data_IF_195161164058
#
_entry.id   IF_195161164058
#
_cell.length_a   1.000
_cell.length_b   1.000
_cell.length_c   1.000
_cell.angle_alpha   90.00
_cell.angle_beta   90.00
_cell.angle_gamma   90.00
#
_symmetry.space_group_name_H-M   'P 1'
#
loop_
_entity.id
_entity.type
_entity.pdbx_description
1 polymer ?
#
# COMPACT_ATOMS: atom_id res chain seq x y z
N UNK A 1 5.43 63.73 -5.05
CA UNK A 1 5.61 62.12 -5.61
C UNK A 1 6.30 61.92 -6.15
N UNK A 2 7.08 60.87 -5.72
CA UNK A 2 8.16 60.79 -6.13
C UNK A 2 8.41 59.04 -6.09
N UNK A 3 8.67 58.11 -7.18
CA UNK A 3 8.77 56.99 -7.12
C UNK A 3 10.61 56.74 -6.70
N UNK A 4 10.46 55.98 -5.77
CA UNK A 4 11.69 55.68 -5.47
C UNK A 4 12.22 53.95 -5.76
N UNK A 5 13.10 53.97 -6.84
CA UNK A 5 13.63 52.98 -7.24
C UNK A 5 14.49 51.90 -6.41
N UNK A 6 14.42 51.18 -6.12
CA UNK A 6 15.37 50.30 -4.89
C UNK A 6 15.80 49.58 -6.20
N UNK A 7 17.39 49.92 -6.39
CA UNK A 7 18.05 49.27 -7.56
C UNK A 7 18.69 48.16 -6.34
N UNK A 8 18.77 46.82 -6.94
CA UNK A 8 19.92 45.95 -6.35
C UNK A 8 21.31 46.24 -6.49
N UNK A 9 22.57 45.75 -5.53
CA UNK A 9 23.51 45.79 -5.77
C UNK A 9 24.13 44.73 -6.44
N UNK A 10 24.64 45.04 -7.63
CA UNK A 10 26.07 44.85 -8.61
C UNK A 10 26.83 44.08 -7.58
N UNK A 11 27.00 42.73 -7.50
CA UNK A 11 27.88 41.98 -6.90
C UNK A 11 29.01 41.89 -8.35
N UNK A 12 29.53 42.95 -8.13
CA UNK A 12 31.23 42.67 -8.55
C UNK A 12 31.91 41.39 -8.13
N UNK A 13 32.40 40.43 -8.93
CA UNK A 13 33.09 39.32 -8.62
C UNK A 13 34.07 39.90 -8.18
N UNK A 14 34.25 39.40 -6.71
CA UNK A 14 35.76 39.54 -5.62
C UNK A 14 36.86 38.61 -6.00
N UNK A 15 37.57 39.32 -6.76
CA UNK A 15 39.13 38.87 -7.40
C UNK A 15 39.56 37.42 -5.67
N UNK A 16 39.95 36.63 -6.12
CA UNK A 16 40.56 35.28 -5.08
C UNK A 16 41.44 36.12 -3.85
N UNK A 17 41.25 36.27 -2.84
CA UNK A 17 42.43 36.65 -1.95
C UNK A 17 43.63 35.50 -2.28
N UNK A 18 44.89 35.65 -2.30
CA UNK A 18 45.54 35.12 -2.66
C UNK A 18 45.88 33.69 -0.92
N UNK A 19 46.22 32.63 -1.37
CA UNK A 19 45.98 31.47 -0.65
C UNK A 19 47.22 31.38 0.35
N UNK A 20 47.30 31.81 1.69
CA UNK A 20 48.39 31.31 2.72
C UNK A 20 49.56 30.40 2.13
N UNK A 21 50.66 30.94 1.66
CA UNK A 21 51.35 29.87 1.34
C UNK A 21 51.75 29.37 2.98
N UNK A 22 51.16 28.18 3.09
CA UNK A 22 51.48 27.00 4.69
C UNK A 22 51.76 25.91 4.06
N UNK A 23 52.89 25.07 4.01
CA UNK A 23 53.11 23.75 3.97
C UNK A 23 51.96 23.05 3.84
N UNK A 24 51.93 22.04 2.74
CA UNK A 24 51.38 20.96 2.22
C UNK A 24 51.53 20.29 3.18
N UNK A 25 50.86 19.97 3.91
CA UNK A 25 50.68 18.80 5.04
C UNK A 25 49.53 17.96 4.61
N UNK A 26 49.53 17.15 3.57
CA UNK A 26 48.84 16.22 3.43
C UNK A 26 46.97 16.15 3.82
N UNK A 27 46.06 15.81 3.48
CA UNK A 27 45.09 16.04 4.60
C UNK A 27 44.95 14.69 5.21
N UNK A 28 45.93 13.68 4.97
CA UNK A 28 46.27 12.47 6.00
C UNK A 28 47.52 13.79 7.20
N UNK A 29 47.98 14.10 7.08
CA UNK A 29 48.79 14.57 8.11
C UNK A 29 48.03 15.24 9.05
N UNK A 30 46.90 16.23 8.87
CA UNK A 30 46.08 16.61 9.26
C UNK A 30 44.68 15.72 10.32
N UNK A 31 44.71 14.51 9.61
CA UNK A 31 43.95 13.70 9.66
C UNK A 31 44.58 12.96 10.83
N UNK A 32 45.60 12.69 10.92
CA UNK A 32 46.70 11.67 11.64
C UNK A 32 46.70 12.52 13.07
N UNK A 33 46.83 14.20 13.02
CA UNK A 33 47.06 14.54 14.22
C UNK A 33 46.26 15.16 15.03
N UNK A 34 44.76 14.34 14.98
CA UNK A 34 43.33 14.10 15.95
C UNK A 34 43.38 13.28 16.55
N UNK A 35 44.55 12.04 16.58
CA UNK A 35 44.35 10.61 16.88
C UNK A 35 45.12 11.02 18.50
N UNK A 36 45.04 10.95 19.79
CA UNK A 36 43.59 10.01 19.74
C UNK A 36 41.76 11.00 19.80
N UNK A 37 40.73 9.91 19.33
CA UNK A 37 39.85 10.39 19.12
C UNK A 37 39.20 10.51 20.38
N UNK A 38 37.84 10.81 20.62
CA UNK A 38 36.68 11.05 22.21
C UNK A 38 37.02 9.72 22.73
N UNK A 39 36.62 9.47 23.94
CA UNK A 39 36.51 8.27 24.27
C UNK A 39 35.16 7.43 23.40
N UNK A 40 35.65 6.38 23.01
CA UNK A 40 34.38 5.54 22.32
C UNK A 40 33.99 5.67 20.83
N UNK A 41 35.17 7.03 20.09
CA UNK A 41 35.52 7.05 18.57
C UNK A 41 36.93 5.98 18.44
N UNK A 42 36.25 5.27 16.93
CA UNK A 42 37.39 4.40 16.72
C UNK A 42 38.30 5.54 15.93
N UNK A 43 39.96 5.95 16.17
CA UNK A 43 40.97 6.24 15.50
C UNK A 43 40.83 5.52 14.52
N UNK A 44 41.20 7.09 13.47
CA UNK A 44 41.34 7.22 12.21
C UNK A 44 42.71 6.26 11.72
N UNK A 45 43.41 5.80 12.70
CA UNK A 45 44.58 4.92 12.30
C UNK A 45 44.41 3.51 12.44
N UNK A 46 43.21 3.14 13.94
CA UNK A 46 42.48 2.12 13.93
C UNK A 46 41.48 1.38 12.40
N UNK A 47 41.43 2.81 12.03
CA UNK A 47 39.97 2.29 10.78
C UNK A 47 40.95 2.14 9.91
N UNK A 48 42.30 2.61 9.63
CA UNK A 48 43.06 2.03 8.56
C UNK A 48 43.76 0.79 8.81
N UNK A 49 43.93 0.30 9.75
CA UNK A 49 44.87 -0.97 9.64
C UNK A 49 43.13 -1.89 9.80
N UNK A 50 42.07 -1.61 10.39
CA UNK A 50 40.79 -2.82 9.82
C UNK A 50 40.79 -2.14 7.96
N UNK A 51 40.71 -1.50 7.25
CA UNK A 51 40.91 -1.72 6.39
C UNK A 51 41.85 -2.61 5.49
N UNK A 52 42.63 -3.04 5.65
CA UNK A 52 43.78 -4.22 5.14
C UNK A 52 43.54 -5.29 5.86
N UNK A 53 42.24 -5.71 6.92
CA UNK A 53 41.23 -6.80 7.62
C UNK A 53 40.28 -6.68 6.45
N UNK A 54 39.70 -5.54 6.00
CA UNK A 54 38.34 -5.84 5.12
C UNK A 54 38.84 -6.31 3.70
N UNK A 55 39.96 -5.76 3.19
CA UNK A 55 40.40 -6.00 1.92
C UNK A 55 40.89 -7.40 1.55
N UNK A 56 41.46 -7.89 2.62
CA UNK A 56 41.74 -9.31 3.22
C UNK A 56 40.75 -10.05 3.20
N UNK A 57 39.48 -9.62 3.55
CA UNK A 57 38.23 -10.41 3.47
C UNK A 57 37.85 -10.11 2.23
N UNK A 58 38.57 -9.48 1.39
CA UNK A 58 37.35 -9.44 -0.34
C UNK A 58 36.00 -8.31 -0.12
N UNK A 59 36.05 -7.73 1.08
CA UNK A 59 34.94 -6.77 1.37
C UNK A 59 34.36 -6.11 0.16
N UNK A 60 34.82 -5.51 -0.94
CA UNK A 60 35.31 -4.52 -1.49
C UNK A 60 35.61 -5.11 -3.08
N UNK A 61 35.66 -6.28 -2.71
CA UNK A 61 36.08 -6.76 -4.29
C UNK A 61 34.65 -7.04 -5.18
N UNK A 62 34.70 -6.77 -6.76
CA UNK A 62 33.42 -6.77 -7.51
C UNK A 62 33.22 -8.41 -7.96
N UNK A 63 34.07 -9.29 -7.31
CA UNK A 63 33.72 -10.58 -7.89
C UNK A 63 33.02 -11.24 -6.32
N UNK A 64 31.86 -10.32 -5.89
CA UNK A 64 31.18 -11.20 -5.12
C UNK A 64 29.67 -12.01 -5.67
N UNK A 65 29.85 -12.04 -6.83
CA UNK A 65 28.52 -12.77 -7.61
C UNK A 65 28.38 -14.05 -7.21
N UNK A 66 29.81 -14.72 -7.03
CA UNK A 66 29.34 -15.90 -6.84
C UNK A 66 29.38 -16.72 -5.06
N UNK A 67 29.41 -15.71 -4.49
CA UNK A 67 29.08 -15.71 -2.95
C UNK A 67 28.23 -15.31 -2.41
N UNK A 68 27.67 -14.19 -3.30
CA UNK A 68 26.07 -13.76 -3.19
C UNK A 68 24.70 -14.50 -3.90
N UNK A 69 25.35 -15.75 -4.64
CA UNK A 69 24.51 -16.58 -5.60
C UNK A 69 24.27 -17.60 -4.15
N UNK A 70 25.64 -17.87 -3.81
CA UNK A 70 25.99 -19.02 -2.34
C UNK A 70 25.03 -18.56 -1.29
N UNK A 71 25.11 -17.60 -0.91
CA UNK A 71 24.55 -16.54 -0.05
C UNK A 71 22.80 -16.85 0.07
N UNK A 72 22.35 -16.59 -1.28
CA UNK A 72 21.01 -16.83 -1.93
C UNK A 72 20.66 -18.08 -1.48
N UNK A 73 21.23 -19.17 -1.58
CA UNK A 73 20.85 -20.22 -1.80
C UNK A 73 21.12 -21.56 -0.49
N UNK A 74 21.74 -20.77 1.04
CA UNK A 74 22.25 -21.21 1.87
C UNK A 74 21.38 -19.98 3.35
N UNK A 75 20.80 -18.95 3.13
CA UNK A 75 19.53 -18.75 4.07
C UNK A 75 18.38 -19.08 3.77
N UNK A 76 17.43 -19.73 4.91
CA UNK A 76 16.00 -19.78 4.35
C UNK A 76 15.56 -17.80 4.61
N UNK A 77 15.23 -17.61 3.14
CA UNK A 77 14.47 -16.12 3.68
C UNK A 77 13.51 -15.82 4.41
N UNK A 78 13.70 -14.57 4.65
CA UNK A 78 12.61 -13.94 5.70
C UNK A 78 11.29 -14.24 5.96
N UNK A 79 10.56 -14.90 6.73
CA UNK A 79 9.48 -15.06 6.21
C UNK A 79 8.06 -14.17 5.95
N UNK A 80 8.91 -12.82 5.79
CA UNK A 80 8.03 -11.47 4.96
C UNK A 80 8.40 -11.59 3.32
N UNK A 81 9.29 -12.75 2.98
CA UNK A 81 9.92 -12.33 1.55
C UNK A 81 9.16 -12.72 0.75
N UNK A 82 8.47 -11.34 -0.25
CA UNK A 82 7.49 -11.82 -1.26
C UNK A 82 8.14 -11.97 -2.53
N UNK A 83 9.59 -12.42 -2.52
CA UNK A 83 9.56 -12.88 -4.24
C UNK A 83 8.76 -13.90 -5.09
N UNK A 84 8.87 -14.99 -4.02
CA UNK A 84 7.17 -15.94 -4.85
C UNK A 84 6.14 -15.50 -5.17
N UNK A 85 5.45 -14.59 -4.10
CA UNK A 85 4.40 -13.70 -4.48
C UNK A 85 4.35 -12.73 -5.60
N UNK A 86 5.63 -12.18 -5.84
CA UNK A 86 6.01 -10.55 -6.34
C UNK A 86 5.74 -11.21 -7.95
N UNK A 87 6.38 -12.73 -8.34
CA UNK A 87 6.36 -13.18 -9.53
C UNK A 87 5.12 -13.37 -10.05
N UNK A 88 4.47 -13.18 -11.12
CA UNK A 88 3.52 -13.03 -11.51
C UNK A 88 3.55 -14.41 -11.91
N UNK A 89 4.87 -15.31 -12.38
CA UNK A 89 4.22 -16.54 -12.91
C UNK A 89 4.03 -17.93 -12.00
N UNK A 90 4.50 -17.27 -10.61
CA UNK A 90 4.39 -18.32 -9.32
C UNK A 90 2.78 -18.39 -9.13
N UNK A 91 2.59 -17.45 -8.65
CA UNK A 91 0.51 -17.03 -8.10
C UNK A 91 0.05 -17.35 -9.58
N UNK A 92 -0.40 -18.79 -9.69
CA UNK A 92 -0.96 -19.45 -10.97
C UNK A 92 -1.48 -20.84 -10.56
N UNK A 93 -1.79 -21.35 -9.47
CA UNK A 93 -2.12 -22.12 -9.22
C UNK A 93 -3.66 -22.24 -8.70
N UNK A 94 -4.33 -23.04 -8.47
CA UNK A 94 -5.75 -23.32 -8.56
C UNK A 94 -6.15 -22.53 -6.80
N UNK A 95 -7.13 -21.77 -6.74
CA UNK A 95 -7.39 -21.35 -5.13
C UNK A 95 -7.57 -22.53 -4.37
N UNK A 96 -7.22 -23.02 -2.97
CA UNK A 96 -7.24 -24.19 -2.32
C UNK A 96 -8.93 -23.53 -1.77
N UNK A 97 -9.76 -24.06 -2.04
CA UNK A 97 -10.80 -23.64 -1.42
C UNK A 97 -11.53 -24.77 -0.06
N UNK A 98 -10.34 -26.02 0.07
CA UNK A 98 -10.79 -26.72 1.49
C UNK A 98 -11.30 -26.04 2.59
N UNK A 99 -12.57 -26.43 3.14
CA UNK A 99 -12.37 -26.15 4.57
C UNK A 99 -13.87 -25.35 4.40
N UNK A 100 -13.70 -24.12 2.93
CA UNK A 100 -14.62 -23.11 2.72
C UNK A 100 -16.04 -24.00 2.42
N UNK A 101 -17.55 -23.13 3.42
CA UNK A 101 -18.64 -23.49 2.59
C UNK A 101 -18.84 -22.60 1.51
N UNK A 102 -19.86 -23.30 0.60
CA UNK A 102 -20.25 -22.87 -0.24
C UNK A 102 -20.75 -21.57 -0.58
N UNK A 103 -21.58 -21.28 0.42
CA UNK A 103 -22.35 -19.81 0.67
C UNK A 103 -21.15 -18.38 0.68
N UNK A 104 -20.14 -18.80 1.54
CA UNK A 104 -19.28 -18.18 1.58
C UNK A 104 -18.46 -17.49 0.64
N UNK A 105 -18.13 -18.45 -0.07
CA UNK A 105 -17.42 -18.42 -1.10
C UNK A 105 -18.28 -17.62 -2.35
N UNK A 106 -19.26 -17.90 -2.81
CA UNK A 106 -20.55 -17.53 -3.59
C UNK A 106 -20.61 -15.78 -3.08
N UNK A 107 -20.12 -15.82 -1.37
CA UNK A 107 -20.49 -14.05 -1.27
C UNK A 107 -19.33 -13.47 -1.60
N UNK A 108 -18.16 -13.99 -1.34
CA UNK A 108 -17.00 -13.81 -1.82
C UNK A 108 -17.45 -13.20 -3.32
N UNK A 109 -17.54 -13.99 -4.11
CA UNK A 109 -17.76 -13.96 -5.84
C UNK A 109 -18.49 -12.73 -6.10
N UNK A 110 -19.65 -12.78 -5.51
CA UNK A 110 -20.51 -11.72 -5.70
C UNK A 110 -20.53 -10.60 -5.20
N UNK A 111 -19.40 -10.40 -4.50
CA UNK A 111 -18.90 -8.81 -3.58
C UNK A 111 -18.03 -8.71 -4.79
N UNK A 112 -17.27 -8.89 -5.14
CA UNK A 112 -15.81 -9.09 -6.04
C UNK A 112 -16.60 -8.47 -7.89
N UNK A 113 -17.88 -9.47 -7.89
CA UNK A 113 -18.45 -8.77 -9.28
C UNK A 113 -19.30 -7.83 -8.94
N UNK A 114 -19.67 -7.29 -7.90
CA UNK A 114 -20.42 -6.19 -7.67
C UNK A 114 -18.93 -4.99 -7.55
N UNK A 115 -18.19 -5.06 -6.93
CA UNK A 115 -16.98 -4.16 -6.88
C UNK A 115 -16.92 -3.56 -8.88
N UNK A 116 -16.54 -4.78 -9.03
CA UNK A 116 -16.26 -4.49 -10.69
C UNK A 116 -17.38 -4.12 -11.76
N UNK A 117 -18.18 -4.39 -11.50
CA UNK A 117 -19.64 -3.95 -12.20
C UNK A 117 -19.80 -2.25 -12.30
N UNK A 118 -19.83 -1.71 -10.75
CA UNK A 118 -20.19 -0.61 -10.05
C UNK A 118 -19.05 0.13 -10.49
N UNK A 119 -17.64 -0.12 -10.33
CA UNK A 119 -16.53 0.51 -11.06
C UNK A 119 -16.26 0.10 -13.17
N UNK A 120 -16.77 -0.13 -13.01
CA UNK A 120 -17.21 -0.07 -14.89
C UNK A 120 -18.19 0.84 -15.13
N UNK A 121 -19.56 1.04 -14.11
CA UNK A 121 -20.07 1.62 -14.38
C UNK A 121 -20.07 3.38 -14.26
N UNK A 122 -19.06 3.40 -13.07
CA UNK A 122 -18.92 4.68 -12.89
C UNK A 122 -17.77 5.10 -13.63
N UNK A 123 -16.59 4.63 -14.36
CA UNK A 123 -16.20 4.94 -15.41
C UNK A 123 -16.26 5.12 -16.78
N UNK A 124 -17.71 4.55 -17.04
CA UNK A 124 -18.64 4.69 -18.02
C UNK A 124 -19.20 6.05 -18.11
N UNK A 125 -19.76 6.15 -16.91
CA UNK A 125 -20.30 7.78 -16.18
C UNK A 125 -19.24 8.91 -16.54
N UNK A 126 -18.00 8.69 -15.67
CA UNK A 126 -16.68 9.53 -16.70
C UNK A 126 -16.66 9.94 -17.51
N UNK A 127 -16.62 8.92 -18.52
CA UNK A 127 -16.05 8.91 -20.05
C UNK A 127 -17.31 9.52 -20.23
N UNK A 128 -18.34 9.45 -20.28
CA UNK A 128 -19.03 10.72 -20.71
C UNK A 128 -19.80 11.63 -20.10
N UNK A 129 -18.35 12.23 -19.07
CA UNK A 129 -18.92 13.91 -18.24
C UNK A 129 -20.02 13.77 -17.45
N UNK A 130 -20.62 12.34 -17.17
CA UNK A 130 -22.10 12.59 -16.09
C UNK A 130 -20.93 12.78 -14.84
N UNK A 131 -19.80 12.44 -14.61
CA UNK A 131 -19.09 12.82 -13.25
C UNK A 131 -17.86 13.02 -13.76
N UNK A 132 -17.21 13.97 -13.06
CA UNK A 132 -16.03 14.67 -12.78
C UNK A 132 -14.97 13.58 -13.24
N UNK A 133 -14.49 12.70 -12.18
CA UNK A 133 -13.70 11.83 -12.38
C UNK A 133 -14.02 10.76 -11.23
N UNK A 134 -13.51 9.34 -11.48
CA UNK A 134 -13.30 8.95 -10.74
C UNK A 134 -11.82 8.12 -10.79
N UNK A 135 -11.38 7.68 -9.65
CA UNK A 135 -9.79 7.52 -9.56
C UNK A 135 -9.50 6.51 -10.25
N UNK A 136 -8.57 6.28 -10.96
CA UNK A 136 -8.03 5.38 -12.57
C UNK A 136 -8.56 3.92 -11.68
N UNK A 137 -8.89 3.06 -12.18
CA UNK A 137 -9.05 1.41 -12.01
C UNK A 137 -8.04 1.00 -10.57
N UNK A 138 -8.80 0.61 -9.74
CA UNK A 138 -7.87 0.05 -8.57
C UNK A 138 -7.83 -1.20 -9.02
N UNK A 139 -6.49 -1.78 -9.84
CA UNK A 139 -6.21 -2.89 -10.13
C UNK A 139 -6.50 -4.26 -9.45
N UNK A 140 -7.65 -4.92 -10.05
CA UNK A 140 -7.56 -6.55 -9.04
C UNK A 140 -7.91 -6.89 -8.02
N UNK A 141 -8.39 -5.48 -7.16
CA UNK A 141 -8.36 -4.95 -5.73
C UNK A 141 -9.43 -5.50 -5.25
N UNK A 142 -10.73 -6.43 -5.92
CA UNK A 142 -12.00 -6.40 -5.45
C UNK A 142 -11.98 -7.24 -4.90
N UNK A 143 -10.31 -8.83 -4.69
CA UNK A 143 -10.22 -9.38 -3.68
C UNK A 143 -10.14 -8.96 -2.66
N UNK A 144 -8.81 -8.01 -2.59
CA UNK A 144 -8.61 -7.34 -1.09
C UNK A 144 -9.39 -6.81 -0.35
N UNK A 145 -10.73 -5.87 -1.26
CA UNK A 145 -11.87 -5.11 -0.43
C UNK A 145 -12.53 -6.30 -0.15
N UNK A 146 -12.65 -7.52 -1.31
CA UNK A 146 -14.17 -8.39 -0.83
C UNK A 146 -13.28 -9.23 0.90
N UNK A 147 -12.30 -9.53 0.91
CA UNK A 147 -11.75 -10.27 1.21
C UNK A 147 -11.53 -9.83 2.97
N UNK A 148 -11.00 -8.79 2.76
CA UNK A 148 -11.06 -7.84 4.22
C UNK A 148 -12.18 -7.94 5.05
N UNK A 149 -13.02 -7.52 3.61
CA UNK A 149 -14.83 -7.92 4.46
C UNK A 149 -14.91 -8.21 4.59
N UNK A 150 -14.69 -9.81 4.34
CA UNK A 150 -15.63 -10.69 4.79
C UNK A 150 -15.49 -11.25 6.33
N UNK A 151 -14.43 -10.42 6.65
CA UNK A 151 -14.14 -10.67 8.82
C UNK A 151 -14.31 -9.33 9.42
N UNK A 152 -14.95 -8.54 8.59
CA UNK A 152 -15.36 -6.93 9.55
C UNK A 152 -16.85 -7.65 10.15
N UNK A 153 -17.07 -6.94 11.50
CA UNK A 153 -18.33 -6.54 12.07
C UNK A 153 -18.62 -5.64 11.62
N UNK A 154 -19.60 -5.11 12.17
CA UNK A 154 -20.73 -4.05 11.85
C UNK A 154 -20.29 -2.88 12.92
N UNK A 155 -19.29 -2.91 14.17
CA UNK A 155 -18.61 -2.09 15.02
C UNK A 155 -16.97 -1.53 14.20
N UNK A 156 -16.62 -2.66 13.13
CA UNK A 156 -15.69 -1.96 12.41
C UNK A 156 -15.47 -0.84 11.82
N UNK A 157 -14.39 0.09 11.55
CA UNK A 157 -14.54 1.21 10.59
C UNK A 157 -13.59 0.95 9.74
N UNK A 158 -13.75 1.65 8.13
CA UNK A 158 -12.73 1.10 7.55
C UNK A 158 -12.72 3.32 6.46
N UNK A 159 -11.40 2.74 7.01
CA UNK A 159 -10.40 4.60 6.08
C UNK A 159 -9.99 4.10 4.89
N UNK A 160 -10.14 4.38 3.62
CA UNK A 160 -9.76 4.83 2.51
C UNK A 160 -8.40 5.47 2.17
N UNK A 161 -7.71 5.22 1.54
CA UNK A 161 -6.23 6.12 0.86
C UNK A 161 -7.27 6.95 0.08
N UNK A 162 -7.97 7.00 -1.12
CA UNK A 162 -7.78 8.13 -1.70
C UNK A 162 -9.76 7.85 -2.58
N UNK A 163 -10.26 7.52 -1.57
CA UNK A 163 -11.73 7.90 -1.87
C UNK A 163 -12.35 6.41 -2.82
N UNK A 164 -11.36 5.46 -3.10
CA UNK A 164 -11.82 4.04 -4.08
C UNK A 164 -12.78 3.41 -3.81
N UNK A 165 -13.43 2.91 -5.01
CA UNK A 165 -14.88 2.76 -4.87
C UNK A 165 -14.85 1.19 -4.00
N UNK A 166 -13.95 0.32 -4.51
CA UNK A 166 -14.07 -1.04 -3.52
C UNK A 166 -13.41 -0.59 -1.90
N UNK A 167 -12.85 -0.15 -1.15
CA UNK A 167 -12.71 0.47 -0.22
C UNK A 167 -13.72 0.74 0.58
N UNK A 168 -14.50 1.64 0.11
CA UNK A 168 -16.00 1.74 0.52
C UNK A 168 -17.11 0.89 0.43
N UNK A 169 -17.05 -0.28 -0.19
CA UNK A 169 -17.91 -1.24 -0.56
C UNK A 169 -17.24 -2.00 0.50
N UNK A 170 -15.85 -1.93 1.02
CA UNK A 170 -15.36 -2.71 2.42
C UNK A 170 -16.82 -2.65 3.31
N UNK A 171 -17.13 -1.84 3.47
CA UNK A 171 -18.12 -1.83 5.25
C UNK A 171 -19.36 -1.19 4.59
N UNK A 172 -19.92 -0.79 3.49
CA UNK A 172 -20.85 -0.83 2.97
C UNK A 172 -21.90 -1.69 2.11
N UNK A 173 -23.33 -2.16 1.98
CA UNK A 173 -23.97 -2.39 1.02
C UNK A 173 -24.96 -1.15 0.18
N UNK A 174 -24.77 0.33 0.47
CA UNK A 174 -25.38 1.26 0.26
C UNK A 174 -25.21 1.79 -1.04
N UNK A 175 -24.99 1.36 -1.89
CA UNK A 175 -24.61 1.16 -4.12
C UNK A 175 -25.47 2.64 -3.83
N UNK A 176 -26.84 2.99 -3.43
CA UNK A 176 -27.47 3.88 -3.87
C UNK A 176 -26.77 5.28 -3.23
N UNK A 177 -26.52 5.05 -2.39
CA UNK A 177 -25.50 6.36 -1.50
C UNK A 177 -23.79 6.90 -2.07
N UNK A 178 -23.51 5.69 -2.91
CA UNK A 178 -22.45 5.52 -3.25
C UNK A 178 -22.64 6.61 -4.86
N UNK A 179 -23.68 6.24 -5.49
CA UNK A 179 -23.98 6.89 -6.83
C UNK A 179 -24.34 8.16 -6.60
N UNK A 180 -24.92 8.72 -5.49
CA UNK A 180 -25.82 9.72 -5.00
C UNK A 180 -24.56 10.69 -4.89
N UNK A 181 -23.49 10.23 -4.01
CA UNK A 181 -22.25 11.17 -3.77
C UNK A 181 -20.99 11.02 -4.95
N UNK A 182 -21.63 10.40 -6.01
CA UNK A 182 -20.95 10.96 -7.54
C UNK A 182 -21.63 11.73 -7.96
N UNK A 183 -22.92 11.73 -7.90
CA UNK A 183 -23.56 12.84 -8.39
C UNK A 183 -23.87 13.99 -8.20
N UNK A 184 -23.57 14.48 -6.87
CA UNK A 184 -23.57 15.43 -6.30
C UNK A 184 -23.03 16.24 -6.64
N UNK A 185 -23.43 17.65 -7.33
CA UNK A 185 -22.84 19.13 -7.57
C UNK A 185 -22.20 19.38 -6.66
N UNK A 186 -22.09 19.19 -5.15
CA UNK A 186 -21.02 20.03 -4.15
C UNK A 186 -19.90 18.18 -3.34
N UNK A 187 -20.37 17.60 -4.17
CA UNK A 187 -19.53 15.82 -3.86
C UNK A 187 -18.28 16.46 -3.15
N UNK A 188 -17.39 15.51 -2.31
CA UNK A 188 -16.10 15.31 -2.58
C UNK A 188 -15.80 14.84 -3.48
N UNK A 189 -16.19 13.81 -4.41
CA UNK A 189 -15.63 13.52 -5.53
C UNK A 189 -16.04 14.18 -6.63
N UNK A 190 -16.66 15.78 -6.77
CA UNK A 190 -16.94 16.30 -7.90
C UNK A 190 -15.90 17.52 -7.70
N UNK A 191 -15.47 17.95 -6.36
CA UNK A 191 -14.52 18.68 -5.69
C UNK A 191 -13.29 18.18 -6.62
N UNK A 192 -12.73 17.29 -6.51
CA UNK A 192 -11.53 16.72 -7.20
C UNK A 192 -10.84 18.02 -8.25
N UNK A 193 -11.96 18.09 -9.04
CA UNK A 193 -11.46 18.45 -10.61
C UNK A 193 -10.88 19.96 -10.85
N UNK A 194 -11.18 20.61 -9.55
CA UNK A 194 -10.39 21.37 -9.40
C UNK A 194 -8.97 21.56 -8.56
N UNK A 195 -8.82 20.78 -7.97
CA UNK A 195 -7.02 20.60 -7.86
C UNK A 195 -5.62 19.86 -8.13
N UNK A 196 -6.29 19.14 -9.06
CA UNK A 196 -5.27 19.03 -10.30
C UNK A 196 -4.40 19.84 -10.80
N UNK A 197 -4.76 21.07 -10.85
CA UNK A 197 -3.91 22.18 -11.88
C UNK A 197 -3.22 22.82 -11.18
N UNK A 198 -3.10 22.66 -10.11
CA UNK A 198 -2.15 23.54 -9.23
C UNK A 198 -1.99 22.94 -8.21
N UNK A 199 -0.68 22.41 -7.64
CA UNK A 199 -0.01 22.06 -6.37
C UNK A 199 -1.02 22.73 -4.93
N UNK A 200 -1.15 21.64 -4.16
CA UNK A 200 -2.25 21.47 -3.35
C UNK A 200 -3.59 21.71 -2.75
N UNK A 201 -4.32 21.50 -1.85
CA UNK A 201 -3.92 20.35 -0.62
C UNK A 201 -5.26 19.26 -0.66
N UNK A 202 -5.01 18.26 -1.22
CA UNK A 202 -5.66 17.06 -0.30
C UNK A 202 -5.15 15.78 -0.58
N UNK A 203 -4.46 15.40 -1.27
CA UNK A 203 -3.49 14.50 -1.74
C UNK A 203 -2.27 14.67 -0.56
N UNK A 204 -2.48 15.38 0.12
CA UNK A 204 -1.24 15.84 1.38
C UNK A 204 -1.93 15.56 2.39
N UNK A 205 -2.68 14.50 2.94
CA UNK A 205 -3.09 14.24 4.38
C UNK A 205 -3.64 13.14 4.77
N UNK A 206 -2.47 11.92 4.49
CA UNK A 206 -3.03 10.64 4.58
C UNK A 206 -2.48 10.38 6.64
N UNK A 207 -1.31 11.41 6.81
CA UNK A 207 -0.76 11.64 7.99
C UNK A 207 -2.23 12.01 8.85
N UNK A 208 -2.63 13.13 8.56
CA UNK A 208 -3.80 13.86 9.29
C UNK A 208 -5.38 13.60 8.91
N UNK A 209 -5.43 12.67 8.41
CA UNK A 209 -6.64 11.53 8.05
C UNK A 209 -6.56 10.46 8.54
N UNK A 210 -5.51 9.72 8.78
CA UNK A 210 -5.14 8.44 9.71
C UNK A 210 -4.91 8.64 10.80
N UNK A 211 -4.43 9.73 11.32
CA UNK A 211 -3.63 10.39 12.38
C UNK A 211 -5.71 11.37 12.92
N UNK A 212 -6.05 11.92 12.30
CA UNK A 212 -7.57 12.66 12.85
C UNK A 212 -8.54 11.58 13.41
N UNK A 213 -8.61 10.80 12.49
CA UNK A 213 -9.92 9.32 12.85
C UNK A 213 -9.39 8.78 13.83
N UNK A 214 -7.88 8.22 13.79
CA UNK A 214 -7.12 7.95 15.32
C UNK A 214 -7.54 8.42 16.00
N UNK A 215 -7.00 9.46 16.21
CA UNK A 215 -7.23 10.44 17.40
C UNK A 215 -8.51 10.93 17.76
N UNK A 216 -9.74 11.51 17.04
CA UNK A 216 -10.82 11.44 17.04
C UNK A 216 -11.75 10.43 17.65
N UNK A 217 -11.00 9.34 17.54
CA UNK A 217 -12.08 8.19 18.46
C UNK A 217 -11.03 7.70 19.60
N UNK A 218 -10.55 8.39 20.33
CA UNK A 218 -9.75 7.42 21.11
C UNK A 218 -10.22 6.46 21.59
N UNK A 219 -9.26 5.18 20.55
CA UNK A 219 -9.94 3.53 20.28
C UNK A 219 -9.55 3.38 21.88
N UNK A 220 -8.97 3.81 22.96
CA UNK A 220 -8.93 3.03 24.10
C UNK A 220 -9.48 3.76 24.89
N UNK A 221 -10.68 4.95 24.68
CA UNK A 221 -11.87 4.93 25.24
C UNK A 221 -12.89 3.97 25.36
N UNK A 222 -13.75 3.13 26.47
CA UNK A 222 -14.05 2.12 26.95
C UNK A 222 -15.75 2.82 26.18
N UNK A 223 -15.46 3.02 24.88
CA UNK A 223 -17.23 2.53 24.03
C UNK A 223 -16.97 1.59 22.93
N UNK A 224 -16.64 0.99 22.81
CA UNK A 224 -16.67 -0.41 22.22
C UNK A 224 -16.32 -0.77 21.17
N UNK A 225 -15.11 0.62 20.36
CA UNK A 225 -15.45 0.53 18.54
C UNK A 225 -14.81 -0.87 18.51
N UNK A 226 -14.92 -1.31 17.60
CA UNK A 226 -14.28 -2.31 17.00
C UNK A 226 -13.00 -2.12 16.11
N UNK A 227 -12.50 -2.92 15.13
CA UNK A 227 -11.36 -3.42 14.23
C UNK A 227 -11.13 -1.32 13.46
N UNK A 228 -10.40 -1.17 13.44
CA UNK A 228 -10.02 0.03 12.42
C UNK A 228 -9.28 -0.54 11.23
N UNK A 229 -9.63 -0.73 10.03
CA UNK A 229 -8.91 -1.24 9.14
C UNK A 229 -8.22 0.45 8.32
N UNK A 230 -7.26 0.35 7.45
CA UNK A 230 -6.57 1.64 7.03
C UNK A 230 -6.03 1.09 5.67
N UNK A 231 -6.41 1.31 4.84
CA UNK A 231 -5.89 1.28 3.25
C UNK A 231 -4.56 2.24 3.41
N UNK A 232 -3.95 1.44 2.62
CA UNK A 232 -2.73 2.08 2.16
C UNK A 232 -1.84 1.75 1.21
N UNK A 233 -1.30 2.16 -0.17
CA UNK A 233 -0.58 1.98 -1.17
C UNK A 233 1.22 1.91 -0.82
N UNK A 234 1.66 0.90 -1.97
CA UNK A 234 3.00 0.92 -1.61
C UNK A 234 3.63 1.96 -1.47
N UNK A 235 3.75 2.88 -2.54
CA UNK A 235 3.88 4.32 -2.34
C UNK A 235 3.98 5.44 -1.18
N UNK A 236 2.45 5.49 -0.85
CA UNK A 236 2.26 6.11 0.30
C UNK A 236 2.78 5.41 1.78
N UNK A 237 3.03 4.30 1.47
CA UNK A 237 3.83 3.57 3.04
C UNK A 237 4.85 3.75 3.26
N UNK A 238 5.64 3.69 2.00
CA UNK A 238 6.99 4.58 2.08
C UNK A 238 7.34 5.68 2.56
N UNK A 239 6.14 6.45 2.75
CA UNK A 239 6.72 7.86 3.08
C UNK A 239 6.60 8.30 4.87
N UNK A 240 7.13 9.56 5.27
CA UNK A 240 8.02 9.62 6.36
C UNK A 240 6.91 9.24 7.97
N UNK A 241 5.50 10.11 6.81
CA UNK A 241 4.59 10.19 7.87
C UNK A 241 3.66 9.01 7.99
N UNK A 242 3.71 8.01 6.77
CA UNK A 242 2.81 7.02 7.19
C UNK A 242 4.28 5.95 7.84
N UNK A 243 5.03 5.56 8.20
CA UNK A 243 5.90 5.11 9.24
C UNK A 243 6.17 5.44 10.46
N UNK A 244 5.55 7.12 10.60
CA UNK A 244 5.67 7.41 11.81
C UNK A 244 3.91 7.11 12.57
N UNK A 245 2.92 7.16 11.38
CA UNK A 245 1.53 6.66 12.00
C UNK A 245 2.03 5.40 12.63
N UNK A 246 2.49 3.82 11.74
CA UNK A 246 2.99 2.70 11.90
C UNK A 246 3.32 2.64 13.57
N UNK A 247 4.25 3.73 13.82
CA UNK A 247 5.32 3.63 15.27
C UNK A 247 4.63 4.18 16.29
N UNK A 248 3.51 5.25 15.99
CA UNK A 248 2.20 5.54 16.91
C UNK A 248 1.51 4.35 17.31
N UNK A 249 0.78 3.95 15.67
CA UNK A 249 -0.34 2.86 16.58
C UNK A 249 -0.17 1.76 17.17
N UNK A 250 1.64 1.75 17.32
CA UNK A 250 2.19 0.36 17.90
C UNK A 250 2.53 0.77 19.28
N UNK A 251 3.22 1.36 19.38
CA UNK A 251 3.21 2.32 20.80
C UNK A 251 1.87 2.71 21.72
N UNK A 252 1.03 3.11 20.98
CA UNK A 252 -0.51 3.10 21.69
C UNK A 252 -1.26 2.16 21.88
N UNK A 253 -0.92 1.12 21.41
CA UNK A 253 -1.40 -0.54 20.71
C UNK A 253 -2.71 -0.20 20.52
N UNK A 254 -3.40 0.81 19.63
CA UNK A 254 -4.21 0.89 18.95
C UNK A 254 -4.73 -0.35 17.62
N UNK A 255 -6.41 -0.60 18.07
CA UNK A 255 -6.92 -1.86 17.32
C UNK A 255 -6.91 -1.55 15.47
N UNK A 256 -6.31 -0.93 15.08
CA UNK A 256 -5.93 -1.16 13.54
C UNK A 256 -5.19 -2.19 12.91
N UNK A 257 -6.18 -2.05 11.90
CA UNK A 257 -5.72 -3.35 10.96
C UNK A 257 -5.52 -2.45 9.22
N UNK A 258 -3.85 -2.41 9.20
CA UNK A 258 -2.99 -1.40 8.38
C UNK A 258 -3.13 -2.57 6.70
N UNK A 259 -3.77 -2.39 5.53
CA UNK A 259 -4.03 -2.93 4.69
C UNK A 259 -3.16 -2.30 3.54
N UNK A 260 -1.94 -2.98 2.89
CA UNK A 260 -0.99 -2.47 1.96
C UNK A 260 -1.05 -2.86 0.68
N UNK A 261 -1.29 -2.15 -0.22
CA UNK A 261 -1.72 -2.99 -1.19
C UNK A 261 -0.25 -2.33 -2.47
N UNK A 262 0.24 -3.61 -2.71
CA UNK A 262 1.59 -3.22 -3.22
C UNK A 262 1.13 -3.83 -4.87
N UNK A 263 0.95 -2.70 -5.00
CA UNK A 263 0.82 -3.11 -6.90
C UNK A 263 1.83 -2.93 -7.83
N UNK A 264 2.88 -3.85 -8.56
CA UNK A 264 3.33 -4.29 -9.48
C UNK A 264 3.10 -4.15 -10.74
N UNK A 265 4.35 -3.39 -11.01
CA UNK A 265 3.94 -3.12 -13.06
C UNK A 265 4.29 -4.35 -13.95
N UNK A 266 3.62 -4.71 -14.78
CA UNK A 266 4.91 -5.55 -15.57
C UNK A 266 5.72 -5.17 -16.02
N UNK A 267 6.02 -3.90 -16.08
CA UNK A 267 6.73 -2.94 -16.90
C UNK A 267 8.21 -2.78 -15.95
N UNK A 268 7.68 -2.89 -14.83
CA UNK A 268 8.79 -2.51 -13.51
C UNK A 268 9.23 -3.59 -13.14
N UNK A 269 9.54 -4.98 -13.60
CA UNK A 269 10.13 -5.92 -12.87
C UNK A 269 11.31 -5.40 -13.01
N UNK A 270 12.18 -4.31 -13.06
CA UNK A 270 13.39 -3.61 -12.92
C UNK A 270 13.32 -2.65 -11.50
N UNK A 271 12.33 -2.82 -10.90
CA UNK A 271 12.45 -1.74 -9.42
C UNK A 271 13.63 -3.33 -8.76
N UNK A 272 14.88 -3.68 -8.73
CA UNK A 272 16.05 -3.95 -8.67
C UNK A 272 16.83 -3.04 -8.07
N UNK A 273 16.21 -1.56 -8.21
CA UNK A 273 16.81 -0.66 -6.93
C UNK A 273 16.60 -0.31 -6.05
N UNK A 274 17.54 -0.64 -4.79
CA UNK A 274 17.67 0.22 -3.73
C UNK A 274 16.76 0.94 -2.15
N UNK A 275 16.42 0.11 -1.57
CA UNK A 275 17.21 0.52 -0.40
C UNK A 275 16.39 -0.57 0.94
N UNK A 276 17.37 -1.64 1.33
CA UNK A 276 16.87 -2.41 2.52
C UNK A 276 15.74 -2.87 3.15
N UNK A 277 14.87 -2.24 2.80
CA UNK A 277 12.98 -3.08 2.85
C UNK A 277 12.01 -3.03 1.34
N UNK A 278 12.34 -4.51 1.26
CA UNK A 278 11.56 -4.57 -0.09
C UNK A 278 10.22 -4.68 0.04
N UNK A 279 9.08 -4.97 0.96
CA UNK A 279 7.95 -5.24 1.13
C UNK A 279 7.66 -4.21 2.69
N UNK A 280 6.29 -3.75 2.78
CA UNK A 280 5.58 -3.47 3.71
C UNK A 280 5.79 -4.37 5.21
N UNK A 281 5.00 -5.61 4.79
CA UNK A 281 5.54 -6.91 6.49
C UNK A 281 7.00 -6.91 6.71
N UNK A 282 8.21 -5.83 6.05
CA UNK A 282 9.36 -6.33 6.84
C UNK A 282 9.78 -5.39 7.73
N UNK A 283 8.65 -3.66 7.22
CA UNK A 283 9.11 -2.50 8.14
C UNK A 283 7.88 -3.08 9.82
N UNK A 284 6.80 -3.72 9.03
CA UNK A 284 5.97 -4.30 10.32
C UNK A 284 6.81 -4.80 11.18
N UNK A 285 7.42 -6.10 10.62
CA UNK A 285 8.74 -6.74 11.69
C UNK A 285 9.33 -5.87 12.48
N UNK A 286 10.11 -5.23 12.38
CA UNK A 286 10.81 -3.63 12.37
C UNK A 286 10.55 -3.36 13.68
N UNK A 287 8.68 -2.82 13.67
CA UNK A 287 8.55 -2.25 14.79
C UNK A 287 7.63 -3.41 15.52
N UNK A 288 8.06 -4.37 15.26
CA UNK A 288 7.04 -5.18 16.59
C UNK A 288 5.58 -5.36 15.77
N UNK A 289 5.04 -5.05 14.81
CA UNK A 289 3.39 -5.09 14.03
C UNK A 289 3.42 -6.27 13.62
N UNK A 290 2.41 -7.32 14.26
CA UNK A 290 2.21 -8.78 13.49
C UNK A 290 1.97 -8.51 12.02
N UNK A 291 2.26 -9.47 11.16
CA UNK A 291 2.03 -8.54 9.83
C UNK A 291 1.59 -10.43 8.91
N UNK A 292 0.89 -10.16 8.09
CA UNK A 292 0.85 -11.45 6.76
C UNK A 292 1.20 -10.47 5.41
N UNK A 293 2.01 -11.23 4.49
CA UNK A 293 1.76 -10.71 3.15
C UNK A 293 0.40 -11.94 2.28
N UNK A 294 0.26 -11.43 1.43
CA UNK A 294 -0.76 -12.13 0.39
C UNK A 294 -0.61 -11.94 -0.31
N UNK A 295 -1.06 -12.80 -1.43
CA UNK A 295 -1.47 -13.02 -2.99
C UNK A 295 -2.37 -11.60 -3.00
N UNK A 296 -2.77 -10.99 -3.69
CA UNK A 296 -3.95 -9.91 -3.62
C UNK A 296 -4.85 -10.59 -4.68
N UNK A 297 -4.53 -11.38 -5.32
CA UNK A 297 -5.69 -11.91 -6.44
C UNK A 297 -6.42 -13.25 -5.89
N UNK A 298 -5.61 -13.55 -4.50
CA UNK A 298 -6.34 -14.70 -3.65
C UNK A 298 -7.42 -14.61 -2.99
N UNK A 299 -8.22 -14.26 -3.13
CA UNK A 299 -9.50 -13.54 -1.70
C UNK A 299 -9.60 -14.26 -0.87
N UNK A 300 -9.46 -15.60 -0.97
CA UNK A 300 -9.51 -16.85 -0.24
C UNK A 300 -8.32 -16.78 1.25
N UNK A 301 -7.01 -16.42 0.64
CA UNK A 301 -5.76 -16.19 1.39
C UNK A 301 -5.84 -15.03 1.88
N UNK A 302 -6.58 -13.74 1.17
CA UNK A 302 -6.77 -12.61 1.64
C UNK A 302 -7.35 -12.70 3.60
N UNK A 303 -8.71 -13.43 2.97
CA UNK A 303 -9.91 -13.67 3.74
C UNK A 303 -8.97 -14.74 5.50
N UNK A 304 -8.54 -15.49 4.91
CA UNK A 304 -8.04 -16.23 6.15
C UNK A 304 -7.08 -15.33 6.50
N UNK A 305 -6.03 -14.89 6.01
CA UNK A 305 -5.19 -13.30 6.99
C UNK A 305 -5.55 -12.87 7.46
N UNK A 306 -6.67 -12.35 6.73
CA UNK A 306 -7.46 -10.47 7.67
C UNK A 306 -8.26 -11.60 8.65
N UNK A 307 -8.84 -12.58 8.77
CA UNK A 307 -9.54 -13.63 10.03
C UNK A 307 -8.59 -13.44 11.37
N UNK A 308 -7.03 -13.91 10.75
CA UNK A 308 -6.17 -13.73 12.05
C UNK A 308 -5.47 -12.78 12.20
N UNK A 309 -5.42 -12.15 11.37
CA UNK A 309 -4.80 -10.62 11.66
C UNK A 309 -6.08 -9.57 12.55
N UNK A 310 -7.41 -9.58 12.00
CA UNK A 310 -8.33 -8.65 12.96
C UNK A 310 -8.46 -9.52 14.75
N UNK A 311 -8.64 -11.19 14.55
CA UNK A 311 -8.77 -11.41 15.93
C UNK A 311 -7.51 -11.02 16.29
N UNK A 312 -6.32 -10.93 16.27
CA UNK A 312 -5.42 -10.70 17.26
C UNK A 312 -5.49 -8.82 17.60
N UNK A 313 -5.86 -8.41 16.56
CA UNK A 313 -6.29 -6.84 16.95
C UNK A 313 -7.48 -6.88 17.89
N UNK A 314 -8.80 -7.23 17.60
CA UNK A 314 -10.05 -7.33 18.10
C UNK A 314 -9.18 -7.88 20.43
N UNK A 315 -8.37 -8.82 20.48
CA UNK A 315 -8.11 -9.34 21.42
C UNK A 315 -6.74 -7.94 22.08
N UNK A 316 -6.86 -6.82 21.67
CA UNK A 316 -6.10 -5.94 22.28
C UNK A 316 -4.43 -6.35 21.71
N UNK A 317 -3.92 -7.59 20.76
CA UNK A 317 -2.34 -7.63 21.02
C UNK A 317 -1.94 -6.46 19.97
N UNK A 318 -2.34 -5.26 19.88
CA UNK A 318 -1.87 -4.56 19.08
C UNK A 318 -2.30 -4.60 17.47
N UNK A 319 -1.71 -3.24 16.70
CA UNK A 319 -1.71 -3.60 15.20
C UNK A 319 -1.47 -4.49 14.45
N UNK A 320 -1.82 -4.71 13.53
CA UNK A 320 -1.43 -5.43 12.32
C UNK A 320 -1.54 -4.97 11.39
N UNK A 321 -0.62 -5.59 10.31
CA UNK A 321 -0.55 -5.07 9.09
C UNK A 321 -0.67 -6.47 7.47
N UNK A 322 -1.41 -6.34 6.93
CA UNK A 322 -1.82 -7.11 5.36
C UNK A 322 -0.96 -6.71 4.68
N UNK A 323 -0.24 -7.05 3.80
CA UNK A 323 0.20 -6.81 2.41
C UNK A 323 -0.47 -7.72 1.47
N UNK A 324 -1.04 -7.11 1.03
CA UNK A 324 -1.37 -7.79 -0.28
C UNK A 324 -0.52 -7.63 -1.85
N UNK A 325 -0.29 -8.52 -2.53
CA UNK A 325 0.74 -7.73 -3.28
C UNK A 325 0.01 -8.11 -4.89
N UNK A 326 -0.35 -7.06 -5.61
CA UNK A 326 -1.14 -6.58 -6.77
C UNK A 326 -0.49 -7.14 -7.89
N UNK A 327 -0.86 -7.35 -9.07
CA UNK A 327 -0.47 -7.03 -10.47
C UNK A 327 -0.98 -6.47 -11.64
N UNK A 328 -0.84 -5.32 -11.85
CA UNK A 328 -1.19 -3.99 -12.77
C UNK A 328 -1.34 -5.49 -14.18
N UNK A 329 -2.87 -5.49 -14.32
CA UNK A 329 -3.09 -6.37 -15.70
C UNK A 329 -3.53 -4.98 -16.85
N UNK A 330 -2.29 -5.47 -17.84
CA UNK A 330 -2.30 -4.91 -19.15
C UNK A 330 -3.53 -5.71 -19.39
N UNK A 331 -4.48 -5.62 -20.14
CA UNK A 331 -5.94 -5.96 -20.48
C UNK A 331 -5.86 -7.80 -20.85
N UNK A 332 -6.21 -8.28 -19.90
CA UNK A 332 -6.41 -10.17 -20.60
C UNK A 332 -5.64 -10.96 -20.02
N UNK A 333 -4.72 -10.71 -18.57
CA UNK A 333 -4.21 -12.13 -17.82
C UNK A 333 -5.21 -12.05 -17.15
N UNK A 334 -6.07 -13.63 -17.35
CA UNK A 334 -6.80 -14.59 -16.85
C UNK A 334 -6.35 -14.96 -15.72
N UNK A 335 -4.98 -15.09 -15.39
CA UNK A 335 -4.10 -15.54 -14.47
C UNK A 335 -4.15 -15.00 -13.34
N UNK A 336 -4.32 -13.71 -13.30
CA UNK A 336 -4.48 -12.87 -12.16
C UNK A 336 -5.88 -12.06 -11.71
N UNK A 337 -6.56 -12.37 -12.66
CA UNK A 337 -7.94 -11.92 -12.50
C UNK A 337 -8.69 -12.74 -11.24
N UNK A 338 -9.12 -11.90 -10.09
CA UNK A 338 -9.24 -12.77 -8.83
C UNK A 338 -10.54 -13.21 -8.95
N UNK A 339 -11.87 -12.80 -9.55
CA UNK A 339 -12.64 -13.25 -10.10
C UNK A 339 -12.89 -14.16 -11.32
N UNK A 340 -12.36 -14.33 -12.02
CA UNK A 340 -11.55 -15.62 -13.07
C UNK A 340 -10.82 -17.03 -12.07
N UNK A 341 -10.65 -16.55 -11.30
CA UNK A 341 -9.52 -17.61 -10.19
C UNK A 341 -10.26 -18.01 -9.45
N UNK A 342 -11.16 -17.54 -8.78
CA UNK A 342 -12.43 -17.81 -8.03
C UNK A 342 -13.05 -18.63 -8.29
N UNK A 343 -13.75 -18.42 -9.41
CA UNK A 343 -15.06 -18.62 -10.85
C UNK A 343 -14.35 -20.41 -10.95
N UNK A 344 -12.89 -20.04 -11.78
CA UNK A 344 -12.39 -21.46 -11.99
C UNK A 344 -12.28 -22.38 -10.64
N UNK A 345 -11.92 -22.18 -9.42
CA UNK A 345 -11.67 -22.97 -8.31
C UNK A 345 -13.20 -23.48 -7.91
N UNK A 346 -14.44 -22.41 -7.70
CA UNK A 346 -15.56 -23.28 -7.85
C UNK A 346 -16.48 -24.08 -8.85
N UNK A 347 -16.00 -23.55 -10.04
CA UNK A 347 -16.44 -24.93 -11.21
C UNK A 347 -15.94 -25.82 -11.25
N UNK A 348 -14.16 -26.03 -11.02
CA UNK A 348 -13.82 -27.47 -10.63
C UNK A 348 -14.22 -28.37 -9.06
N UNK A 349 -14.85 -27.67 -8.53
CA UNK A 349 -14.95 -28.13 -7.01
C UNK A 349 -16.69 -28.59 -7.06
N UNK A 350 -17.17 -28.15 -7.84
CA UNK A 350 -18.81 -28.17 -8.26
C UNK A 350 -19.80 -27.26 -7.17
N UNK A 351 -19.15 -26.54 -7.06
CA UNK A 351 -20.45 -25.10 -6.50
C UNK A 351 -21.24 -24.44 -7.37
N UNK A 352 -20.26 -24.30 -8.07
CA UNK A 352 -21.60 -23.39 -9.38
C UNK A 352 -21.14 -23.72 -10.97
N UNK A 353 -22.22 -23.76 -11.64
CA UNK A 353 -21.20 -23.91 -13.35
C UNK A 353 -21.59 -22.96 -13.65
N UNK A 354 -21.35 -22.71 -15.33
CA UNK A 354 -21.19 -21.56 -16.46
C UNK A 354 -22.62 -20.45 -15.98
N UNK A 355 -23.59 -21.21 -16.00
CA UNK A 355 -25.11 -20.78 -16.19
C UNK A 355 -25.45 -19.88 -14.90
N UNK A 356 -24.88 -20.68 -13.95
CA UNK A 356 -24.68 -19.72 -12.61
C UNK A 356 -24.29 -18.36 -12.25
N UNK A 357 -23.09 -18.70 -12.61
CA UNK A 357 -21.86 -17.42 -12.71
C UNK A 357 -22.92 -16.45 -13.47
N UNK A 358 -23.20 -16.41 -14.60
CA UNK A 358 -23.67 -15.77 -16.11
C UNK A 358 -25.41 -15.14 -15.03
N UNK A 359 -26.05 -15.85 -14.26
CA UNK A 359 -27.23 -15.60 -13.28
C UNK A 359 -27.02 -14.73 -12.53
N UNK A 360 -25.60 -15.26 -11.60
CA UNK A 360 -25.30 -14.38 -10.50
C UNK A 360 -24.39 -13.09 -11.01
N UNK A 361 -23.67 -12.52 -11.60
CA UNK A 361 -23.75 -11.17 -12.69
C UNK A 361 -25.19 -10.26 -12.97
N UNK A 362 -25.48 -11.39 -13.94
CA UNK A 362 -27.08 -10.70 -14.64
C UNK A 362 -27.76 -10.06 -13.12
N UNK A 363 -27.81 -10.69 -12.41
CA UNK A 363 -28.45 -10.08 -10.62
C UNK A 363 -28.39 -9.01 -10.40
N UNK A 364 -26.63 -9.18 -10.30
CA UNK A 364 -25.78 -7.90 -9.77
C UNK A 364 -25.98 -6.48 -10.42
N UNK A 365 -25.61 -7.21 -11.55
CA UNK A 365 -26.03 -6.13 -12.95
C UNK A 365 -27.77 -5.43 -12.46
N UNK A 366 -28.35 -6.01 -12.53
CA UNK A 366 -30.04 -5.29 -12.08
C UNK A 366 -30.05 -4.94 -11.03
N UNK A 367 -29.14 -5.21 -9.74
CA UNK A 367 -29.56 -4.55 -8.91
C UNK A 367 -28.61 -3.08 -8.77
N UNK A 368 -27.70 -3.42 -9.67
CA UNK A 368 -26.60 -2.05 -9.26
C UNK A 368 -27.05 -0.66 -10.59
N UNK A 369 -27.86 -1.60 -11.00
CA UNK A 369 -29.46 -0.04 -12.34
C UNK A 369 -30.01 -0.25 -11.45
N UNK A 370 -30.72 -0.75 -10.74
CA UNK A 370 -31.81 -0.17 -9.92
C UNK A 370 -31.45 0.66 -8.65
N UNK A 371 -30.19 0.33 -8.19
CA UNK A 371 -29.65 1.65 -7.32
C UNK A 371 -29.11 2.75 -7.65
N UNK A 372 -28.75 2.67 -8.84
CA UNK A 372 -27.95 4.04 -9.86
C UNK A 372 -29.24 4.85 -10.32
N UNK A 373 -30.78 4.31 -10.90
CA UNK A 373 -32.38 4.47 -11.04
C UNK A 373 -32.17 5.74 -9.77
N UNK A 374 -31.97 5.27 -8.66
CA UNK A 374 -32.65 5.49 -7.74
C UNK A 374 -32.04 6.79 -6.93
N UNK A 375 -30.47 6.50 -6.99
CA UNK A 375 -29.52 7.89 -7.01
C UNK A 375 -29.88 8.63 -8.35
N UNK A 376 -30.20 8.74 -9.60
CA UNK A 376 -30.41 9.56 -10.37
C UNK A 376 -31.70 10.42 -9.60
N UNK A 377 -32.87 9.65 -9.36
CA UNK A 377 -33.88 10.47 -9.24
C UNK A 377 -33.89 11.66 -7.58
N UNK A 378 -33.07 11.12 -6.79
CA UNK A 378 -32.41 11.52 -5.67
C UNK A 378 -31.37 12.72 -5.80
N UNK A 379 -31.06 12.95 -6.98
CA UNK A 379 -30.55 13.66 -7.39
C UNK A 379 -31.00 15.18 -8.51
#
# INVERSE_FOLDING_TARGET
>A
MGQANRKFPELSPKKPEPTPQGSSSHLRDIAVAIDPPPSGAIGIQELLDRMDFLSEANFFSSNNSLELEAIKTTRTPPSWNIYDIADPSQCTAPLDLLGWNTNDIQNLLRRMIRIRIIDAALQGMAKTGKISAVEKRGYESEAVSAGVAFNLNKSDHVLGNRLRTDQVLTNSDRIDLLFASYLKENSVWRVQETKFINGSPYNQEFGTTLANSIYRHDPCSDTGMGVVVCYVNWAEFKTSECQEILIKIRSANYPVLMVCEHVRSSDHLLETDDTTANCAAQHAEEYGIDWAVVDGSDVVSIATATKSLTDRVRKKRGPALLEAVLFSSTANDEKHDPIYRLTNAMITRGDINHAGVEILESLEQQSIKAALTKALSDS
#
